data_IF_814935103506
#
_entry.id   IF_814935103506
#
_cell.length_a   1.000
_cell.length_b   1.000
_cell.length_c   1.000
_cell.angle_alpha   90.00
_cell.angle_beta   90.00
_cell.angle_gamma   90.00
#
_symmetry.space_group_name_H-M   'P 1'
#
loop_
_entity.id
_entity.type
_entity.pdbx_description
1 polymer ?
#
# COMPACT_ATOMS: atom_id res chain seq x y z
N UNK A 1 -5.84 24.70 -30.10
CA UNK A 1 -6.19 23.50 -29.88
C UNK A 1 -5.26 23.10 -27.98
N UNK A 2 -6.25 22.93 -27.17
CA UNK A 2 -6.21 22.81 -25.67
C UNK A 2 -5.73 21.29 -25.38
N UNK A 3 -5.03 21.34 -24.33
CA UNK A 3 -4.74 20.44 -24.14
C UNK A 3 -5.34 19.74 -22.95
N UNK A 4 -6.69 18.84 -23.21
CA UNK A 4 -7.84 18.00 -22.25
C UNK A 4 -7.06 17.14 -21.74
N UNK A 5 -6.16 17.69 -20.99
CA UNK A 5 -5.68 15.88 -20.09
C UNK A 5 -6.27 16.81 -18.36
N UNK A 6 -7.24 17.13 -18.51
CA UNK A 6 -8.20 17.26 -16.98
C UNK A 6 -9.19 16.03 -16.67
N UNK A 7 -8.93 14.81 -16.08
CA UNK A 7 -8.90 14.12 -15.88
C UNK A 7 -10.09 14.43 -14.68
N UNK A 8 -11.32 14.18 -15.16
CA UNK A 8 -12.19 14.46 -13.67
C UNK A 8 -12.10 13.97 -12.70
N UNK A 9 -12.08 14.80 -11.44
CA UNK A 9 -11.97 14.07 -9.99
C UNK A 9 -13.01 13.37 -9.71
N UNK A 10 -14.26 13.24 -10.58
CA UNK A 10 -14.96 11.73 -10.46
C UNK A 10 -14.55 10.34 -11.36
N UNK A 11 -13.40 11.06 -11.61
CA UNK A 11 -13.09 9.28 -12.05
C UNK A 11 -11.35 8.90 -11.98
N UNK A 12 -11.28 9.03 -10.50
CA UNK A 12 -10.18 8.80 -10.09
C UNK A 12 -10.88 8.03 -8.73
N UNK A 13 -10.24 7.21 -8.66
CA UNK A 13 -9.35 6.39 -7.17
C UNK A 13 -8.54 6.52 -6.40
N UNK A 14 -8.89 7.49 -5.62
CA UNK A 14 -7.42 7.66 -4.67
C UNK A 14 -7.35 6.62 -3.72
N UNK A 15 -6.10 6.04 -3.75
CA UNK A 15 -5.52 4.65 -3.00
C UNK A 15 -4.47 5.51 -2.16
N UNK A 16 -4.91 5.02 -0.58
CA UNK A 16 -4.23 5.39 0.46
C UNK A 16 -3.31 4.09 0.82
N UNK A 17 -4.08 2.68 0.92
CA UNK A 17 -3.15 1.47 1.40
C UNK A 17 -2.87 0.47 -0.22
N UNK A 18 -1.81 -0.13 -0.49
CA UNK A 18 -1.55 -1.21 -0.97
C UNK A 18 -1.01 -2.33 -1.01
N UNK A 19 -2.07 -3.33 -0.64
CA UNK A 19 -1.60 -4.31 -0.08
C UNK A 19 -1.11 -5.42 -1.18
N UNK A 20 0.45 -6.32 -1.15
CA UNK A 20 0.51 -6.79 -2.29
C UNK A 20 1.31 -8.66 -1.21
N UNK A 21 0.27 -9.61 -1.93
CA UNK A 21 0.92 -11.46 -1.49
C UNK A 21 1.34 -11.31 -2.90
N UNK A 22 1.87 -12.63 -2.85
CA UNK A 22 2.64 -13.60 -3.60
C UNK A 22 2.31 -14.91 -3.56
N UNK A 23 1.40 -15.82 -3.67
CA UNK A 23 1.27 -16.70 -3.65
C UNK A 23 1.01 -17.87 -4.75
N UNK A 24 0.97 -19.29 -5.19
CA UNK A 24 0.79 -20.46 -6.00
C UNK A 24 1.47 -19.13 -7.15
N UNK A 25 2.34 -18.78 -7.63
CA UNK A 25 2.64 -18.16 -8.62
C UNK A 25 1.39 -16.61 -9.35
N UNK A 26 0.77 -16.51 -8.46
CA UNK A 26 -0.07 -15.54 -8.55
C UNK A 26 0.39 -14.53 -7.43
N UNK A 27 0.05 -13.24 -7.72
CA UNK A 27 0.10 -11.68 -6.89
C UNK A 27 -1.61 -11.62 -6.80
N UNK A 28 -1.58 -11.44 -5.43
CA UNK A 28 -2.86 -11.36 -4.70
C UNK A 28 -2.58 -9.71 -4.49
N UNK A 29 -3.03 -8.72 -4.66
CA UNK A 29 -3.15 -7.25 -4.77
C UNK A 29 -4.44 -6.66 -4.25
N UNK A 30 -4.52 -6.30 -3.23
CA UNK A 30 -5.48 -5.21 -2.43
C UNK A 30 -5.17 -3.56 -2.28
N UNK A 31 -6.27 -3.11 -2.89
CA UNK A 31 -6.67 -1.69 -2.80
C UNK A 31 -7.33 -0.75 -2.18
N UNK A 32 -7.12 -0.58 -1.06
CA UNK A 32 -7.79 0.53 0.13
C UNK A 32 -8.06 1.93 -0.67
N UNK A 33 -9.74 2.04 -1.22
CA UNK A 33 -9.50 3.45 -1.97
C UNK A 33 -10.42 4.23 -1.09
N UNK A 34 -10.22 5.44 -0.48
CA UNK A 34 -10.69 6.72 -0.03
C UNK A 34 -12.13 7.39 -1.08
N UNK A 35 -13.01 6.48 -0.10
CA UNK A 35 -14.31 7.69 -1.16
C UNK A 35 -14.51 8.75 -0.43
N UNK A 36 -14.71 9.54 -2.07
CA UNK A 36 -14.74 11.39 -1.83
C UNK A 36 -16.40 11.35 -1.64
N UNK A 37 -17.14 10.41 -1.10
CA UNK A 37 -18.73 10.91 -0.57
C UNK A 37 -18.45 12.19 0.51
N UNK A 38 -19.01 13.62 -0.31
CA UNK A 38 -19.09 14.46 0.60
C UNK A 38 -19.16 14.76 1.96
N UNK A 39 -19.15 13.76 3.03
CA UNK A 39 -20.33 13.66 3.97
C UNK A 39 -19.46 12.82 5.33
N UNK A 40 -18.31 11.81 4.44
CA UNK A 40 -17.62 11.14 5.41
C UNK A 40 -16.26 10.93 4.86
N UNK A 41 -15.62 11.14 5.10
CA UNK A 41 -13.98 11.39 4.81
C UNK A 41 -13.41 10.13 5.35
N UNK A 42 -13.78 9.29 6.18
CA UNK A 42 -13.29 8.18 6.85
C UNK A 42 -13.95 7.13 5.73
N UNK A 43 -14.95 6.80 4.97
CA UNK A 43 -15.40 6.27 4.27
C UNK A 43 -14.62 5.50 3.70
N UNK A 44 -13.97 4.34 2.75
CA UNK A 44 -13.06 3.23 2.41
C UNK A 44 -13.87 2.29 1.53
N UNK A 45 -13.52 1.79 0.73
CA UNK A 45 -13.47 0.18 -0.38
C UNK A 45 -12.34 -0.12 -0.76
N UNK A 46 -12.46 -1.64 -0.77
CA UNK A 46 -11.36 -2.47 -0.62
C UNK A 46 -11.88 -3.30 -1.51
N UNK A 47 -10.42 -3.31 -2.27
CA UNK A 47 -10.32 -4.17 -3.88
C UNK A 47 -9.65 -4.95 -4.13
N UNK A 48 -9.88 -6.11 -4.31
CA UNK A 48 -9.36 -7.06 -4.38
C UNK A 48 -9.36 -8.12 -5.69
N UNK A 49 -8.03 -8.19 -6.23
CA UNK A 49 -8.12 -9.31 -7.69
C UNK A 49 -6.70 -9.82 -7.64
N UNK A 50 -6.79 -10.82 -8.40
CA UNK A 50 -5.57 -12.13 -8.40
C UNK A 50 -4.54 -11.80 -9.93
N UNK A 51 -3.88 -11.80 -10.02
CA UNK A 51 -2.79 -11.55 -11.37
C UNK A 51 -1.50 -12.67 -11.40
N UNK A 52 -1.86 -12.66 -12.91
CA UNK A 52 -0.08 -12.86 -13.20
C UNK A 52 0.61 -12.18 -12.96
N UNK A 53 0.58 -10.80 -12.89
CA UNK A 53 1.46 -9.94 -12.56
C UNK A 53 0.83 -8.98 -11.99
N UNK A 54 1.80 -7.77 -11.14
CA UNK A 54 1.10 -6.57 -11.17
C UNK A 54 0.30 -5.72 -11.59
N UNK A 55 0.42 -5.27 -12.78
CA UNK A 55 0.22 -4.75 -13.81
C UNK A 55 -1.38 -5.32 -14.31
N UNK A 56 -1.11 -6.65 -14.29
CA UNK A 56 -2.72 -7.18 -14.49
C UNK A 56 -3.56 -7.16 -13.83
N UNK A 57 -2.99 -7.70 -11.68
CA UNK A 57 -3.98 -7.68 -11.20
C UNK A 57 -4.58 -5.75 -10.55
N UNK A 58 -3.47 -4.86 -11.17
CA UNK A 58 -3.78 -3.39 -10.67
C UNK A 58 -5.03 -3.14 -11.62
N UNK A 59 -4.98 -3.85 -13.02
CA UNK A 59 -5.50 -2.83 -14.09
C UNK A 59 -6.72 -3.81 -13.60
N UNK A 60 -7.03 -4.76 -13.82
CA UNK A 60 -8.20 -5.44 -13.28
C UNK A 60 -9.19 -4.98 -11.53
N UNK A 61 -8.37 -4.72 -11.07
CA UNK A 61 -8.79 -3.67 -9.68
C UNK A 61 -9.55 -1.98 -10.36
N UNK A 62 -8.61 -1.62 -11.14
CA UNK A 62 -9.44 -0.39 -11.97
C UNK A 62 -10.66 -0.59 -12.80
N UNK A 63 -10.78 -1.78 -12.82
CA UNK A 63 -11.79 -1.99 -14.11
C UNK A 63 -13.18 -2.19 -12.92
N UNK A 64 -12.55 -2.76 -11.50
CA UNK A 64 -13.92 -3.32 -10.65
C UNK A 64 -14.34 -1.73 -10.54
N UNK A 65 -13.39 -0.66 -10.34
CA UNK A 65 -14.01 0.54 -9.77
C UNK A 65 -14.46 1.26 -10.37
N UNK A 66 -14.47 1.04 -11.76
CA UNK A 66 -14.52 1.99 -12.86
C UNK A 66 -14.15 3.18 -13.07
N UNK A 67 -12.96 3.11 -12.80
CA UNK A 67 -11.92 4.51 -12.41
C UNK A 67 -10.47 4.25 -12.39
N UNK A 68 -9.83 5.18 -12.51
CA UNK A 68 -8.79 4.91 -12.59
C UNK A 68 -7.53 5.23 -11.34
N UNK A 69 -7.07 3.89 -10.77
CA UNK A 69 -6.49 4.35 -9.69
C UNK A 69 -5.52 4.87 -9.85
N UNK A 70 -5.04 5.71 -8.46
CA UNK A 70 -4.51 7.38 -8.32
C UNK A 70 -3.82 6.88 -7.55
N UNK A 71 -2.18 6.81 -7.25
CA UNK A 71 -1.24 6.44 -6.16
C UNK A 71 -0.65 7.42 -5.91
N UNK A 72 -0.64 8.62 -6.11
CA UNK A 72 0.03 9.37 -5.97
C UNK A 72 -0.29 10.23 -4.22
N UNK A 73 -1.07 9.73 -3.39
CA UNK A 73 -1.04 10.35 -2.55
C UNK A 73 -0.84 8.64 -1.28
N UNK A 74 -0.49 7.56 -1.94
CA UNK A 74 -0.22 6.31 -0.89
C UNK A 74 0.60 6.84 0.10
N UNK A 75 -0.67 6.45 1.27
CA UNK A 75 0.51 5.96 2.43
C UNK A 75 1.40 5.38 3.03
N UNK A 76 0.74 4.01 2.59
CA UNK A 76 1.50 3.17 2.40
C UNK A 76 1.61 1.57 1.93
N UNK A 77 2.68 1.50 1.69
CA UNK A 77 3.17 -0.36 0.24
C UNK A 77 2.61 -1.42 1.56
N UNK A 78 1.59 -2.09 1.96
CA UNK A 78 1.84 -3.45 2.68
C UNK A 78 2.39 -4.61 1.83
N UNK A 79 3.44 -5.49 2.25
CA UNK A 79 4.09 -6.49 1.61
C UNK A 79 3.70 -7.23 2.58
N UNK A 80 3.72 -8.72 2.12
CA UNK A 80 3.60 -9.95 2.85
C UNK A 80 4.57 -10.77 3.08
N UNK A 81 5.19 -11.31 3.91
CA UNK A 81 6.35 -12.00 3.89
C UNK A 81 6.37 -12.64 2.74
N UNK A 82 5.87 -13.30 2.19
CA UNK A 82 5.25 -14.24 0.94
C UNK A 82 6.14 -13.46 -0.49
N UNK A 83 5.24 -12.50 -0.26
CA UNK A 83 5.91 -11.18 -1.14
C UNK A 83 7.53 -11.06 -1.41
N UNK A 84 7.75 -11.26 -0.67
CA UNK A 84 9.13 -10.61 -0.71
C UNK A 84 10.46 -11.36 -1.41
N UNK A 85 9.91 -12.46 -1.91
CA UNK A 85 10.77 -13.33 -3.19
C UNK A 85 10.23 -12.39 -4.24
N UNK A 86 9.43 -11.17 -4.15
CA UNK A 86 9.05 -11.06 -5.53
C UNK A 86 9.72 -9.00 -5.32
N UNK A 87 10.35 -9.15 -4.32
CA UNK A 87 10.52 -8.07 -3.71
C UNK A 87 11.19 -6.75 -5.21
N UNK A 88 11.81 -7.06 -5.86
CA UNK A 88 12.40 -6.27 -7.15
C UNK A 88 11.32 -6.66 -8.24
N UNK A 89 10.21 -6.85 -8.74
CA UNK A 89 9.42 -6.93 -9.42
C UNK A 89 8.56 -6.05 -9.24
N UNK A 90 8.05 -6.08 -7.85
CA UNK A 90 7.62 -4.92 -7.15
C UNK A 90 8.05 -3.37 -7.11
N UNK A 91 9.20 -3.02 -6.51
CA UNK A 91 10.05 -2.32 -6.89
C UNK A 91 10.15 -1.35 -8.42
N UNK A 92 10.22 -2.26 -9.21
CA UNK A 92 10.89 -1.96 -10.45
C UNK A 92 9.00 -1.59 -10.94
N UNK A 93 8.01 -2.47 -10.63
CA UNK A 93 6.55 -1.79 -11.40
C UNK A 93 6.71 -0.46 -10.59
N UNK A 94 6.49 -0.12 -9.46
CA UNK A 94 6.24 1.29 -8.75
C UNK A 94 7.11 2.24 -8.85
N UNK A 95 8.47 2.01 -9.87
CA UNK A 95 8.91 3.13 -10.00
C UNK A 95 8.99 3.14 -11.44
N UNK A 96 8.86 2.58 -12.09
CA UNK A 96 8.10 2.89 -13.79
C UNK A 96 6.59 3.84 -13.81
N UNK A 97 5.56 3.71 -12.81
CA UNK A 97 4.26 4.14 -12.74
C UNK A 97 4.56 5.58 -12.56
N UNK A 98 4.29 6.53 -13.32
CA UNK A 98 4.34 8.11 -12.79
C UNK A 98 3.17 8.31 -12.18
N UNK A 99 2.12 7.76 -12.70
CA UNK A 99 1.08 8.13 -11.05
C UNK A 99 1.16 7.45 -9.21
N UNK A 100 2.19 7.06 -9.01
CA UNK A 100 2.24 6.53 -8.07
C UNK A 100 3.76 7.65 -7.33
N UNK A 101 2.96 7.86 -6.06
CA UNK A 101 4.01 9.01 -5.03
C UNK A 101 5.08 8.41 -4.80
N UNK A 102 6.08 9.24 -4.33
CA UNK A 102 7.27 8.76 -3.45
C UNK A 102 7.32 9.04 -2.07
N UNK A 103 6.15 8.97 -1.21
CA UNK A 103 6.40 9.32 -0.39
C UNK A 103 5.73 9.13 1.00
N UNK A 104 5.34 7.39 0.47
CA UNK A 104 4.72 6.40 1.44
C UNK A 104 5.76 5.67 2.62
N UNK A 105 4.80 5.22 3.30
CA UNK A 105 5.54 4.08 3.90
C UNK A 105 6.01 2.83 3.61
N UNK A 106 6.77 1.85 3.62
CA UNK A 106 6.52 0.47 3.39
C UNK A 106 6.30 -0.27 4.73
N UNK A 107 5.80 -1.02 5.02
CA UNK A 107 5.24 -2.23 5.88
C UNK A 107 5.14 -3.42 5.98
N UNK A 108 5.68 -4.77 6.72
CA UNK A 108 5.15 -5.98 6.31
C UNK A 108 3.90 -6.69 6.95
N UNK A 109 2.66 -7.01 6.40
CA UNK A 109 1.69 -7.80 7.10
C UNK A 109 1.52 -8.75 6.33
N UNK A 110 1.41 -9.93 6.94
CA UNK A 110 0.70 -11.06 6.40
C UNK A 110 -0.79 -11.09 5.98
N UNK A 111 -1.30 -10.83 7.29
CA UNK A 111 -2.60 -10.60 7.05
C UNK A 111 -3.40 -9.22 6.61
N UNK A 112 -2.70 -8.34 5.49
CA UNK A 112 -3.24 -7.03 5.35
C UNK A 112 -4.70 -7.29 5.23
N UNK A 113 -5.33 -7.81 4.01
CA UNK A 113 -6.66 -7.81 3.98
C UNK A 113 -7.44 -7.86 5.26
N UNK A 114 -7.13 -8.61 6.23
CA UNK A 114 -8.28 -8.61 7.19
C UNK A 114 -7.78 -7.31 8.32
N UNK A 115 -6.54 -6.26 8.30
CA UNK A 115 -6.13 -5.82 8.89
C UNK A 115 -6.77 -4.11 7.96
N UNK A 116 -7.07 -4.48 6.38
CA UNK A 116 -7.84 -3.53 6.06
C UNK A 116 -9.84 -3.41 6.46
N UNK A 117 -10.43 -4.69 6.49
CA UNK A 117 -11.18 -4.82 7.17
C UNK A 117 -11.28 -4.34 8.73
N UNK A 118 -10.64 -4.57 9.09
CA UNK A 118 -10.68 -4.35 11.06
C UNK A 118 -10.84 -2.48 10.75
N UNK A 119 -9.69 -2.06 9.90
CA UNK A 119 -9.76 -0.61 10.32
C UNK A 119 -10.98 -0.10 9.84
N UNK A 120 -11.56 -0.31 8.99
CA UNK A 120 -12.26 0.20 7.97
C UNK A 120 -13.86 -0.22 9.38
N UNK A 121 -14.35 -1.16 9.64
CA UNK A 121 -14.97 -1.82 10.50
C UNK A 121 -14.82 -0.74 11.79
N UNK A 122 -13.65 -0.08 12.62
CA UNK A 122 -13.53 1.03 13.20
C UNK A 122 -13.60 2.15 12.87
N UNK A 123 -14.47 2.59 11.58
CA UNK A 123 -14.22 3.83 10.49
C UNK A 123 -12.92 4.31 10.31
N UNK A 124 -11.94 4.05 10.39
CA UNK A 124 -10.33 4.29 10.13
C UNK A 124 -9.86 4.35 8.99
N UNK A 125 -9.54 5.19 8.18
CA UNK A 125 -8.84 4.94 7.43
C UNK A 125 -7.54 4.12 7.45
N UNK A 126 -6.91 2.76 6.92
CA UNK A 126 -5.75 2.42 7.27
C UNK A 126 -4.66 3.37 7.61
N UNK A 127 -4.43 2.85 5.52
CA UNK A 127 -2.98 4.31 5.50
C UNK A 127 -3.12 5.30 6.35
N UNK A 128 -3.67 6.20 6.65
CA UNK A 128 -3.97 7.36 7.54
C UNK A 128 -3.25 6.65 8.77
N UNK A 129 -4.12 5.71 9.27
CA UNK A 129 -3.94 5.33 10.62
C UNK A 129 -2.22 4.84 11.00
N UNK A 130 -2.14 4.19 9.85
CA UNK A 130 -0.60 3.11 9.72
C UNK A 130 0.67 4.61 9.75
N UNK A 131 0.41 5.53 8.98
CA UNK A 131 1.01 6.78 8.43
C UNK A 131 1.28 7.45 10.29
N UNK A 132 -0.07 7.61 10.80
CA UNK A 132 0.06 8.42 12.05
C UNK A 132 0.81 7.60 12.88
N UNK A 133 0.96 6.58 13.06
CA UNK A 133 1.69 5.56 14.27
C UNK A 133 3.09 6.01 13.66
N UNK A 134 3.51 5.52 12.37
CA UNK A 134 4.71 6.06 12.01
C UNK A 134 5.29 6.76 11.87
N UNK A 135 4.90 7.88 11.77
CA UNK A 135 4.97 9.61 11.91
C UNK A 135 5.51 9.68 13.73
N UNK A 136 5.15 9.45 14.38
CA UNK A 136 4.74 9.96 15.84
C UNK A 136 6.23 9.36 16.71
N UNK A 137 6.93 10.48 16.82
CA UNK A 137 8.45 10.44 17.69
C UNK A 137 8.29 10.14 19.05
N UNK A 138 6.80 9.75 19.71
CA UNK A 138 7.01 9.21 21.00
C UNK A 138 7.38 7.59 21.07
N UNK A 139 7.32 6.65 19.78
CA UNK A 139 7.50 5.35 19.74
C UNK A 139 8.68 4.84 19.36
N UNK A 140 9.53 4.23 19.74
CA UNK A 140 10.68 3.46 19.16
C UNK A 140 10.78 2.04 18.38
N UNK A 141 9.65 2.82 17.03
CA UNK A 141 9.02 2.25 15.92
C UNK A 141 10.47 2.17 14.81
N UNK A 142 10.40 0.67 14.57
CA UNK A 142 11.17 1.19 12.40
C UNK A 142 10.57 1.72 11.96
N UNK A 143 11.22 2.61 11.24
CA UNK A 143 10.13 3.75 10.16
C UNK A 143 10.74 3.08 8.85
N UNK A 144 10.01 2.62 7.80
CA UNK A 144 10.98 2.88 6.58
C UNK A 144 9.95 3.51 5.34
N UNK A 145 10.38 4.18 4.93
CA UNK A 145 9.86 5.22 3.57
C UNK A 145 10.94 4.66 2.12
N UNK A 146 9.56 4.91 1.30
CA UNK A 146 9.89 4.04 -0.08
C UNK A 146 11.35 4.38 -0.74
N UNK A 147 11.56 5.92 -0.62
CA UNK A 147 13.19 6.20 -0.94
C UNK A 147 14.36 5.83 -0.20
N UNK A 148 14.41 5.65 1.26
CA UNK A 148 15.47 4.94 1.83
C UNK A 148 15.46 3.63 1.61
N UNK A 149 14.28 2.99 1.13
CA UNK A 149 13.92 1.60 1.37
C UNK A 149 14.73 1.22 -0.40
N UNK A 150 14.52 1.92 -1.61
CA UNK A 150 14.96 1.47 -2.52
C UNK A 150 16.45 1.94 -2.49
N UNK A 151 17.07 3.09 -1.97
CA UNK A 151 18.32 3.35 -1.68
C UNK A 151 19.56 1.85 -0.76
N UNK A 152 18.70 1.62 0.22
CA UNK A 152 19.52 0.57 0.51
C UNK A 152 19.18 -1.14 0.36
N UNK A 153 18.06 -1.69 -0.83
CA UNK A 153 17.78 -2.58 -1.48
C UNK A 153 18.60 -2.51 -2.79
N UNK A 154 18.60 -1.20 -3.26
CA UNK A 154 19.74 -1.43 -4.77
C UNK A 154 21.13 -1.43 -3.70
N UNK A 155 21.54 -1.35 -2.89
CA UNK A 155 22.94 -1.79 -2.52
C UNK A 155 23.32 -3.17 -1.82
N UNK A 156 24.48 -3.93 -2.10
CA UNK A 156 24.99 -5.12 -1.32
C UNK A 156 25.17 -4.76 0.11
N UNK A 157 25.52 -3.60 0.53
CA UNK A 157 26.12 -3.51 1.54
C UNK A 157 25.17 -3.09 2.99
N UNK A 158 24.05 -2.85 2.74
CA UNK A 158 22.99 -2.66 3.78
C UNK A 158 21.91 -3.79 3.88
N UNK A 159 21.37 -4.21 5.18
CA UNK A 159 20.11 -5.02 5.38
C UNK A 159 19.14 -3.97 4.99
N UNK A 160 18.19 -4.16 5.01
CA UNK A 160 16.85 -3.84 4.58
C UNK A 160 15.61 -3.99 5.89
N UNK A 161 15.59 -2.80 6.52
CA UNK A 161 14.85 -3.59 7.94
C UNK A 161 13.03 -2.58 8.13
N UNK A 162 12.32 -2.97 7.78
CA UNK A 162 11.03 -2.97 7.46
C UNK A 162 9.97 -3.18 8.53
N UNK A 163 8.91 -2.49 9.36
CA UNK A 163 8.42 -2.09 10.41
C UNK A 163 7.08 -3.86 9.78
N UNK A 164 6.72 -4.17 11.09
CA UNK A 164 5.85 -5.44 10.83
C UNK A 164 4.61 -5.11 11.57
N UNK A 165 3.43 -5.02 10.53
CA UNK A 165 2.08 -4.92 11.15
C UNK A 165 1.56 -6.22 11.57
N UNK A 166 0.63 -5.83 12.22
CA UNK A 166 -0.53 -7.47 13.01
C UNK A 166 -1.67 -7.19 13.95
N UNK A 167 -2.30 -8.19 13.90
CA UNK A 167 -3.97 -7.64 14.43
C UNK A 167 -3.46 -8.43 15.74
N UNK A 168 -3.91 -8.06 16.74
CA UNK A 168 -3.89 -8.72 18.44
C UNK A 168 -5.16 -8.15 19.21
N UNK A 169 -5.75 -9.18 19.31
CA UNK A 169 -6.83 -9.09 19.91
C UNK A 169 -7.69 -7.44 19.94
N UNK A 170 -8.47 -7.50 18.54
CA UNK A 170 -8.70 -6.26 17.65
C UNK A 170 -8.36 -5.18 17.31
N UNK A 171 -6.86 -4.88 18.11
CA UNK A 171 -5.92 -4.30 17.98
C UNK A 171 -5.28 -4.09 16.55
N UNK A 172 -4.85 -3.44 16.04
CA UNK A 172 -3.38 -3.38 14.75
C UNK A 172 -2.06 -2.56 15.55
N UNK A 173 -1.32 -3.44 15.27
CA UNK A 173 -0.30 -3.13 16.28
C UNK A 173 0.99 -2.83 15.02
N UNK A 174 1.90 -2.14 15.81
CA UNK A 174 3.23 -2.10 14.60
C UNK A 174 4.65 -1.74 15.87
N UNK A 175 4.50 -2.92 16.24
CA UNK A 175 6.08 -3.00 17.29
C UNK A 175 7.15 -4.21 17.24
N UNK A 176 7.26 -4.89 16.24
CA UNK A 176 8.17 -5.63 15.36
C UNK A 176 8.85 -5.29 14.29
N UNK A 177 9.61 -5.45 13.74
CA UNK A 177 11.01 -5.11 12.53
C UNK A 177 10.90 -6.60 11.77
N UNK A 178 11.19 -6.67 10.44
CA UNK A 178 11.99 -7.78 9.76
C UNK A 178 13.03 -7.47 8.61
N UNK A 179 13.96 -8.06 8.69
CA UNK A 179 15.25 -7.73 8.18
C UNK A 179 14.99 -8.46 7.02
N UNK A 180 15.66 -7.47 6.07
CA UNK A 180 15.71 -8.89 4.64
C UNK A 180 17.48 -8.20 4.17
N UNK A 181 17.65 -9.60 3.75
CA UNK A 181 19.44 -9.69 3.14
C UNK A 181 19.40 -9.81 1.71
#
# INVERSE_FOLDING_TARGET
SGCNNYRELNNIAVVSALGIDYKDNMYNVSVLVKDNAKNDENKTSIYTYEGKSLDEAIKKIGLLTSKTLYFIDLDVLVISKNATSKLQNIMDYLSRDNNVGVNFYILCDNNFEDSFKLMQNKDNVYGDYVKGILQDNYNNIVRMKYIPFLQKFLSPYYDVIIPVGYINNDNYLIDKAIIFN
#
